data_IF_156329213080
#
_entry.id   IF_156329213080
#
_cell.length_a   1.000
_cell.length_b   1.000
_cell.length_c   1.000
_cell.angle_alpha   90.00
_cell.angle_beta   90.00
_cell.angle_gamma   90.00
#
_symmetry.space_group_name_H-M   'P 1'
#
loop_
_entity.id
_entity.type
_entity.pdbx_description
1 polymer ?
#
# COMPACT_ATOMS: atom_id res chain seq x y z
N UNK A 1 -8.59 12.69 2.20
CA UNK A 1 -9.23 11.10 2.27
C UNK A 1 -9.07 10.92 1.56
N UNK A 2 -8.67 9.37 1.07
CA UNK A 2 -8.18 8.53 -0.12
C UNK A 2 -9.61 8.15 -0.43
N UNK A 3 -9.52 8.40 -1.95
CA UNK A 3 -10.92 7.67 -2.37
C UNK A 3 -10.43 6.77 -3.08
N UNK A 4 -10.51 5.27 -2.67
CA UNK A 4 -10.65 4.28 -3.80
C UNK A 4 -11.07 3.95 -5.26
N UNK A 5 -12.06 5.31 -5.15
CA UNK A 5 -13.32 5.14 -6.45
C UNK A 5 -12.37 4.97 -7.39
N UNK A 6 -11.06 5.42 -7.95
CA UNK A 6 -9.82 5.40 -8.51
C UNK A 6 -9.14 4.29 -8.99
N UNK A 7 -9.29 3.35 -8.00
CA UNK A 7 -8.51 1.88 -8.08
C UNK A 7 -9.48 1.57 -9.40
N UNK A 8 -8.38 0.30 -10.13
CA UNK A 8 -9.39 -0.38 -11.07
C UNK A 8 -10.04 -0.93 -10.20
N UNK A 9 -10.97 -1.46 -10.63
CA UNK A 9 -12.28 -2.89 -9.95
C UNK A 9 -11.44 -3.90 -10.22
N UNK A 10 -10.70 -3.93 -11.20
CA UNK A 10 -10.16 -5.23 -11.39
C UNK A 10 -8.47 -5.04 -11.61
N UNK A 11 -7.62 -5.88 -11.13
CA UNK A 11 -6.29 -6.25 -11.46
C UNK A 11 -5.27 -6.86 -10.77
N UNK A 12 -4.16 -7.01 -11.50
CA UNK A 12 -3.10 -7.78 -10.85
C UNK A 12 -2.03 -7.19 -9.94
N UNK A 13 -1.98 -7.84 -8.67
CA UNK A 13 -1.40 -7.42 -7.75
C UNK A 13 0.27 -6.80 -8.14
N UNK A 14 0.46 -7.46 -9.16
CA UNK A 14 2.10 -6.52 -10.11
C UNK A 14 1.91 -5.79 -10.56
N UNK A 15 1.11 -5.14 -11.15
CA UNK A 15 0.82 -3.64 -11.87
C UNK A 15 -0.04 -3.01 -10.85
N UNK A 16 -0.43 -2.95 -9.43
CA UNK A 16 -1.50 -2.26 -9.00
C UNK A 16 -0.87 -1.32 -8.23
N UNK A 17 0.90 -1.25 -7.75
CA UNK A 17 1.48 -0.07 -7.19
C UNK A 17 1.62 -0.86 -5.79
N UNK A 18 1.66 0.12 -4.67
CA UNK A 18 1.52 0.78 -3.78
C UNK A 18 0.54 -0.20 -2.35
N UNK A 19 -0.80 0.48 -3.28
CA UNK A 19 -2.00 -0.19 -2.69
C UNK A 19 -2.40 -1.73 -2.73
N UNK A 20 -2.01 -1.98 -4.33
CA UNK A 20 -1.96 -3.58 -4.54
C UNK A 20 -1.32 -4.48 -3.63
N UNK A 21 -0.35 -4.08 -3.33
CA UNK A 21 0.99 -4.74 -2.55
C UNK A 21 0.05 -4.72 -0.68
N UNK A 22 0.35 -3.29 -0.42
CA UNK A 22 -0.65 -3.74 1.04
C UNK A 22 -2.00 -4.63 1.59
N UNK A 23 -2.65 -4.33 -0.08
CA UNK A 23 -3.92 -5.63 -0.19
C UNK A 23 -3.38 -6.70 0.22
N UNK A 24 -2.51 -7.04 -1.35
CA UNK A 24 -1.82 -8.22 -0.54
C UNK A 24 -0.70 -9.07 0.09
N UNK A 25 -0.34 -8.02 0.86
CA UNK A 25 0.51 -8.27 2.37
C UNK A 25 -0.66 -8.42 3.72
N UNK A 26 -2.01 -7.82 3.44
CA UNK A 26 -2.99 -8.24 4.23
C UNK A 26 -3.76 -9.27 4.39
N UNK A 27 -4.02 -9.50 2.83
CA UNK A 27 -4.38 -10.66 2.64
C UNK A 27 -3.94 -11.84 3.00
N UNK A 28 -2.19 -12.05 2.86
CA UNK A 28 -1.60 -13.16 3.34
C UNK A 28 -1.49 -13.29 4.85
N UNK A 29 -1.38 -12.49 5.10
CA UNK A 29 -2.09 -12.01 7.08
C UNK A 29 -3.16 -13.23 7.52
N UNK A 30 -4.19 -12.29 6.61
CA UNK A 30 -5.39 -13.17 7.33
C UNK A 30 -5.31 -14.21 6.62
N UNK A 31 -4.68 -14.46 5.36
CA UNK A 31 -4.70 -16.17 5.22
C UNK A 31 -3.76 -17.43 5.97
N UNK A 32 -2.73 -16.48 6.47
CA UNK A 32 -2.39 -17.30 7.55
C UNK A 32 -0.98 -18.05 7.04
N UNK A 33 -0.84 -18.43 5.89
CA UNK A 33 0.17 -19.45 4.90
C UNK A 33 1.10 -19.31 4.25
N UNK A 34 2.04 -19.30 5.14
CA UNK A 34 3.74 -19.05 4.45
C UNK A 34 4.04 -18.86 3.04
N UNK A 35 3.61 -19.41 2.30
CA UNK A 35 3.67 -19.58 0.84
C UNK A 35 3.11 -18.96 0.01
N UNK A 36 1.88 -18.79 1.08
CA UNK A 36 0.38 -18.34 -0.16
C UNK A 36 0.50 -16.65 -0.46
N UNK A 37 0.19 -16.31 -1.86
CA UNK A 37 0.35 -14.84 -2.26
C UNK A 37 -0.64 -14.53 -3.09
N UNK A 38 -1.23 -13.10 -3.11
CA UNK A 38 -2.11 -12.75 -4.16
C UNK A 38 -1.55 -12.61 -5.30
N UNK A 39 -2.13 -12.48 -6.35
CA UNK A 39 -1.97 -12.47 -7.69
C UNK A 39 -2.50 -12.11 -8.45
N UNK A 40 -4.22 -11.58 -8.07
CA UNK A 40 -5.51 -10.83 -8.73
C UNK A 40 -6.21 -9.96 -7.70
N UNK A 41 -6.63 -9.21 -7.70
CA UNK A 41 -7.53 -8.56 -6.68
C UNK A 41 -8.69 -7.68 -7.73
N UNK A 42 -10.28 -7.86 -7.03
CA UNK A 42 -11.22 -7.45 -7.31
C UNK A 42 -11.87 -6.57 -6.65
N UNK A 43 -12.46 -5.14 -6.97
CA UNK A 43 -13.07 -4.74 -5.85
C UNK A 43 -14.87 -4.95 -5.85
N UNK A 44 -15.39 -5.71 -5.06
CA UNK A 44 -16.55 -6.68 -4.88
C UNK A 44 -17.45 -5.11 -4.12
N UNK A 45 -17.32 -4.42 -3.68
CA UNK A 45 -18.17 -3.53 -3.14
C UNK A 45 -17.26 -1.89 -2.65
N UNK A 46 -18.20 -0.89 -2.57
CA UNK A 46 -17.40 0.40 -2.02
C UNK A 46 -16.70 0.35 -0.94
N UNK A 47 -17.05 -0.76 0.16
CA UNK A 47 -16.05 -0.89 0.99
C UNK A 47 -15.16 -2.17 1.64
N UNK A 48 -14.97 -3.10 0.09
CA UNK A 48 -14.10 -4.24 -0.03
C UNK A 48 -14.05 -4.68 -1.48
N UNK A 49 -12.55 -5.36 -1.19
CA UNK A 49 -11.87 -5.82 -2.05
C UNK A 49 -11.63 -7.61 -1.94
N UNK A 50 -11.72 -8.02 -3.60
CA UNK A 50 -11.50 -9.53 -2.68
C UNK A 50 -10.30 -9.94 -3.46
N UNK A 51 -8.86 -10.89 -2.78
CA UNK A 51 -7.68 -10.99 -3.42
C UNK A 51 -7.92 -12.42 -3.89
N UNK A 52 -7.49 -12.73 -4.98
CA UNK A 52 -7.15 -14.03 -5.27
C UNK A 52 -5.87 -14.46 -4.99
N UNK A 53 -5.27 -15.34 -4.71
CA UNK A 53 -4.27 -16.36 -4.50
C UNK A 53 -4.44 -17.34 -4.07
N UNK A 54 -2.94 -18.18 -4.44
CA UNK A 54 -2.55 -19.47 -3.90
C UNK A 54 -1.38 -19.67 -3.48
N UNK A 55 -0.72 -20.69 -3.43
CA UNK A 55 0.42 -21.33 -3.12
C UNK A 55 1.64 -21.41 -3.93
N UNK A 56 2.62 -20.42 -3.65
CA UNK A 56 3.29 -20.16 -4.71
C UNK A 56 4.79 -21.47 -4.46
N UNK A 57 5.16 -21.78 -5.65
CA UNK A 57 6.49 -22.34 -6.46
C UNK A 57 7.27 -21.85 -7.29
N UNK A 58 8.26 -22.36 -6.72
CA UNK A 58 9.15 -21.38 -7.97
C UNK A 58 9.91 -22.71 -8.73
N UNK A 59 9.29 -22.86 -9.65
CA UNK A 59 10.06 -24.20 -10.40
C UNK A 59 10.54 -23.61 -11.99
N UNK A 60 12.00 -24.26 -12.03
CA UNK A 60 12.72 -23.59 -13.02
C UNK A 60 13.07 -22.19 -13.60
N UNK A 61 13.12 -21.38 -12.01
CA UNK A 61 12.91 -19.87 -12.06
C UNK A 61 12.29 -19.06 -12.28
N UNK A 62 10.86 -19.86 -12.30
CA UNK A 62 8.95 -19.14 -13.12
C UNK A 62 8.33 -19.39 -11.62
N UNK A 63 7.94 -18.17 -11.08
CA UNK A 63 7.18 -18.20 -10.01
C UNK A 63 5.61 -19.21 -10.79
N UNK A 64 5.01 -20.13 -10.00
CA UNK A 64 3.97 -20.25 -10.12
C UNK A 64 2.98 -20.43 -8.84
N UNK A 65 1.59 -20.30 -9.69
CA UNK A 65 0.33 -20.19 -7.93
C UNK A 65 -0.16 -21.65 -8.49
N UNK A 66 0.28 -22.50 -7.59
CA UNK A 66 -0.26 -24.02 -7.64
C UNK A 66 -1.87 -23.47 -6.98
N UNK A 67 -2.20 -25.08 -7.90
CA UNK A 67 -3.94 -24.99 -7.52
C UNK A 67 -4.32 -25.95 -6.03
N UNK A 68 -4.86 -25.39 -5.25
CA UNK A 68 -6.37 -24.71 -5.65
C UNK A 68 -5.86 -23.34 -5.39
N UNK A 69 -6.75 -22.50 -5.84
CA UNK A 69 -6.76 -21.35 -5.72
C UNK A 69 -7.70 -20.58 -4.60
N UNK A 70 -7.88 -19.65 -4.09
CA UNK A 70 -8.30 -18.88 -3.52
C UNK A 70 -8.91 -17.43 -2.90
N UNK A 71 -10.00 -17.28 -2.51
CA UNK A 71 -10.30 -15.78 -2.44
C UNK A 71 -10.13 -15.29 -0.97
N UNK A 72 -9.65 -14.56 -0.52
CA UNK A 72 -10.07 -13.54 0.62
C UNK A 72 -10.66 -12.26 0.63
N UNK A 73 -11.69 -12.25 1.11
CA UNK A 73 -12.16 -10.79 1.21
C UNK A 73 -11.67 -9.81 2.06
N UNK A 74 -10.91 -8.13 2.29
CA UNK A 74 -10.30 -7.44 3.27
C UNK A 74 -11.06 -5.93 2.44
N UNK A 75 -11.54 -5.41 4.17
CA UNK A 75 -12.29 -4.35 4.33
C UNK A 75 -11.42 -3.10 3.85
N UNK A 76 -12.01 -2.22 2.57
CA UNK A 76 -10.78 -1.11 2.56
C UNK A 76 -10.17 0.08 3.75
N UNK A 77 -10.89 -0.04 4.34
CA UNK A 77 -10.96 0.48 5.68
C UNK A 77 -9.56 -0.13 6.31
N UNK A 78 -9.22 -0.74 6.44
CA UNK A 78 -8.09 -2.09 6.67
C UNK A 78 -6.94 -1.68 6.01
N UNK A 79 -7.36 -1.00 4.57
CA UNK A 79 -6.16 -0.99 3.72
C UNK A 79 -6.08 0.44 4.14
N UNK A 80 -7.05 1.34 4.45
CA UNK A 80 -6.45 2.88 4.42
C UNK A 80 -5.79 2.51 5.85
N UNK A 81 -5.70 1.99 6.73
CA UNK A 81 -5.08 2.09 8.08
C UNK A 81 -3.87 1.44 7.75
N UNK A 82 -3.38 0.85 7.58
CA UNK A 82 -2.20 0.23 6.94
C UNK A 82 -2.01 0.70 6.04
N UNK A 83 -2.23 1.64 4.63
CA UNK A 83 -1.43 2.84 4.20
C UNK A 83 -0.93 4.42 5.10
N UNK A 84 -2.20 4.51 6.21
CA UNK A 84 -1.83 5.55 7.09
C UNK A 84 -0.73 5.14 7.96
N UNK A 85 -0.35 3.70 8.59
CA UNK A 85 0.60 3.11 9.21
C UNK A 85 1.94 3.22 8.40
N UNK A 86 2.12 3.17 7.17
CA UNK A 86 2.94 3.26 6.60
C UNK A 86 3.54 4.55 5.85
N UNK A 87 3.17 5.84 6.30
CA UNK A 87 2.90 7.22 5.91
C UNK A 87 2.72 7.55 4.65
N UNK A 88 1.95 6.56 4.03
CA UNK A 88 1.62 6.89 2.54
C UNK A 88 0.19 7.80 2.39
N UNK A 89 0.29 8.26 3.51
CA UNK A 89 -1.49 9.04 3.98
C UNK A 89 -0.72 9.61 4.87
N UNK A 90 -1.79 10.96 4.80
CA UNK A 90 -1.53 12.30 5.95
C UNK A 90 -2.10 11.07 7.17
N UNK A 91 -1.80 11.19 8.14
CA UNK A 91 -2.48 11.31 9.38
C UNK A 91 -3.28 12.39 9.55
N UNK A 92 -4.30 12.71 10.04
CA UNK A 92 -4.65 14.11 10.36
C UNK A 92 -3.88 14.38 11.77
N UNK A 93 -3.14 15.14 11.57
CA UNK A 93 -2.27 15.59 12.91
C UNK A 93 -3.08 15.22 15.04
N UNK A 94 -2.72 14.40 15.07
CA UNK A 94 -2.92 14.16 16.65
C UNK A 94 -2.02 14.94 17.18
N UNK A 95 -2.46 16.00 17.72
CA UNK A 95 -2.03 17.23 18.14
C UNK A 95 -1.58 16.40 20.04
N UNK A 96 -0.28 17.13 19.74
CA UNK A 96 0.64 16.12 20.95
C UNK A 96 -0.65 16.58 21.76
N UNK A 97 -0.94 15.68 23.18
CA UNK A 97 -1.45 15.63 24.10
C UNK A 97 -0.31 16.19 24.64
N UNK A 98 -0.27 17.20 26.29
CA UNK A 98 0.44 17.53 26.94
C UNK A 98 0.40 16.42 27.80
N UNK A 99 1.33 15.52 27.50
CA UNK A 99 1.92 14.51 28.92
C UNK A 99 2.32 15.59 30.19
N UNK A 100 1.73 15.68 30.76
CA UNK A 100 2.39 15.92 32.04
C UNK A 100 3.45 15.21 32.97
N UNK A 101 4.87 15.36 32.64
CA UNK A 101 5.73 14.52 33.50
C UNK A 101 5.71 15.51 34.67
N UNK A 102 4.90 14.78 35.88
CA UNK A 102 5.35 14.64 37.40
C UNK A 102 7.04 13.73 37.40
N UNK A 103 7.29 14.25 37.75
CA UNK A 103 8.92 14.26 38.48
C UNK A 103 9.22 12.70 39.13
N UNK A 104 9.79 12.30 38.62
CA UNK A 104 11.35 11.46 39.77
C UNK A 104 12.52 11.11 39.40
N UNK A 105 13.05 11.35 40.51
CA UNK A 105 14.68 11.01 40.39
C UNK A 105 15.36 9.68 39.95
N UNK A 106 16.80 10.28 39.16
CA UNK A 106 17.54 9.59 40.19
C UNK A 106 18.49 8.07 39.33
N UNK A 107 19.17 8.88 38.52
CA UNK A 107 21.03 8.27 38.65
C UNK A 107 21.45 7.06 37.46
N UNK A 108 22.41 6.87 36.43
CA UNK A 108 22.55 6.21 35.62
C UNK A 108 23.77 4.72 36.24
N UNK A 109 24.19 4.45 35.05
CA UNK A 109 24.81 3.75 33.45
C UNK A 109 24.66 3.13 33.18
N UNK A 110 24.65 2.18 31.75
CA UNK A 110 25.70 2.06 31.20
C UNK A 110 25.61 1.38 29.30
N UNK A 111 26.76 2.10 28.73
CA UNK A 111 27.03 1.51 27.29
C UNK A 111 26.09 1.03 26.44
N UNK A 112 26.31 1.22 25.23
CA UNK A 112 26.81 0.55 24.19
C UNK A 112 25.51 0.49 23.33
N UNK A 113 25.51 1.18 21.40
CA UNK A 113 24.44 0.45 20.99
C UNK A 113 24.35 1.73 20.22
N UNK A 114 25.42 2.30 18.93
CA UNK A 114 25.10 3.08 17.73
C UNK A 114 24.22 2.51 17.17
N UNK A 115 22.95 2.65 17.05
CA UNK A 115 21.96 2.63 15.87
C UNK A 115 21.20 3.88 15.73
N UNK A 116 22.34 4.03 14.19
CA UNK A 116 21.75 5.10 13.37
C UNK A 116 21.26 4.87 12.72
N UNK A 117 19.97 4.51 12.76
CA UNK A 117 19.06 4.24 12.31
C UNK A 117 18.39 5.52 11.16
N UNK A 118 19.06 5.84 10.02
CA UNK A 118 18.83 6.56 9.30
C UNK A 118 17.33 6.33 8.60
N UNK A 119 16.90 7.52 9.17
CA UNK A 119 15.30 7.37 8.91
C UNK A 119 15.38 8.00 7.52
N UNK A 120 15.53 7.25 6.66
CA UNK A 120 15.51 8.03 5.30
C UNK A 120 13.96 8.33 4.61
N UNK A 121 14.25 9.65 5.09
CA UNK A 121 12.73 10.56 4.60
C UNK A 121 12.46 10.54 3.18
N UNK A 122 11.89 9.33 2.95
CA UNK A 122 11.13 9.34 1.67
C UNK A 122 10.28 11.10 1.37
N UNK A 123 11.04 11.47 0.76
CA UNK A 123 10.55 13.12 0.26
C UNK A 123 9.19 12.45 -0.92
N UNK A 124 8.07 12.89 -0.38
CA UNK A 124 7.16 12.67 -1.20
C UNK A 124 6.61 13.65 -2.24
N UNK A 125 6.61 13.55 -3.32
CA UNK A 125 6.26 14.85 -4.30
C UNK A 125 4.75 14.57 -4.66
N UNK A 126 4.12 15.96 -4.70
CA UNK A 126 2.61 15.88 -5.24
C UNK A 126 2.73 16.56 -6.70
N UNK A 127 1.99 16.01 -7.81
CA UNK A 127 2.69 16.32 -8.79
C UNK A 127 0.83 16.99 -9.52
N UNK A 128 0.79 18.23 -9.87
CA UNK A 128 -0.74 18.28 -10.73
C UNK A 128 -0.30 18.43 -12.63
N UNK A 129 -1.20 17.11 -13.08
CA UNK A 129 -0.55 17.24 -14.60
C UNK A 129 -2.27 17.73 -15.00
N UNK A 130 -1.84 18.44 -16.32
CA UNK A 130 -2.57 19.15 -17.35
C UNK A 130 -2.96 17.91 -17.86
N UNK A 131 -4.10 17.18 -17.60
CA UNK A 131 -4.49 16.45 -18.88
C UNK A 131 -5.66 16.63 -19.70
N UNK A 132 -6.03 15.67 -20.65
CA UNK A 132 -6.96 16.14 -21.81
C UNK A 132 -8.26 16.23 -21.54
N UNK A 133 -9.25 17.19 -21.96
CA UNK A 133 -10.29 17.24 -21.90
C UNK A 133 -10.99 16.16 -21.22
N UNK A 134 -11.09 14.97 -22.67
CA UNK A 134 -11.95 13.66 -23.01
C UNK A 134 -11.48 12.63 -21.88
N UNK A 135 -12.57 12.54 -20.99
CA UNK A 135 -13.00 11.65 -20.42
C UNK A 135 -12.25 10.10 -20.77
N UNK A 136 -12.24 9.68 -21.62
CA UNK A 136 -11.88 8.11 -22.07
C UNK A 136 -10.06 8.61 -21.98
N UNK A 137 -9.60 9.81 -22.16
CA UNK A 137 -8.30 9.77 -22.24
C UNK A 137 -7.50 9.73 -20.79
N UNK A 138 -8.43 10.87 -20.05
CA UNK A 138 -7.96 10.79 -18.75
C UNK A 138 -7.81 9.42 -18.23
N UNK A 139 -8.80 8.37 -18.00
CA UNK A 139 -8.87 7.46 -17.37
C UNK A 139 -7.76 6.56 -17.85
N UNK A 140 -7.58 6.53 -19.62
CA UNK A 140 -6.42 5.76 -20.16
C UNK A 140 -4.87 6.19 -19.44
N UNK A 141 -4.88 7.65 -19.21
CA UNK A 141 -3.60 8.39 -18.67
C UNK A 141 -3.53 7.74 -16.98
N UNK A 142 -4.50 7.37 -16.37
CA UNK A 142 -4.39 7.34 -15.03
C UNK A 142 -4.07 5.91 -15.09
N UNK A 143 -5.18 5.07 -15.53
CA UNK A 143 -4.75 3.72 -15.93
C UNK A 143 -3.03 3.78 -15.81
N UNK A 144 -2.48 3.89 -17.41
CA UNK A 144 -0.92 3.92 -17.81
C UNK A 144 -0.24 4.48 -15.94
N UNK A 145 -0.24 5.45 -15.75
CA UNK A 145 0.37 5.92 -14.36
C UNK A 145 0.18 5.25 -13.55
N UNK A 146 -1.36 4.24 -13.18
CA UNK A 146 -1.10 3.47 -11.67
C UNK A 146 -0.58 1.88 -12.04
N UNK A 147 -0.13 1.66 -13.94
CA UNK A 147 0.70 0.36 -14.07
C UNK A 147 2.08 0.69 -14.11
N UNK A 148 2.81 2.12 -14.40
CA UNK A 148 3.71 2.75 -14.73
C UNK A 148 4.66 2.81 -13.43
N UNK A 149 5.19 1.71 -12.30
CA UNK A 149 5.67 2.19 -11.12
C UNK A 149 6.51 3.50 -11.18
N UNK A 150 7.46 3.89 -12.28
CA UNK A 150 8.43 4.69 -12.74
C UNK A 150 7.97 6.18 -13.40
N UNK A 151 7.87 7.27 -12.57
CA UNK A 151 7.58 8.69 -12.93
C UNK A 151 8.60 9.30 -13.33
N UNK A 152 9.55 10.04 -13.96
CA UNK A 152 10.78 11.00 -13.70
C UNK A 152 11.84 10.11 -12.94
N UNK A 153 11.94 8.77 -12.30
CA UNK A 153 12.57 8.35 -11.15
C UNK A 153 12.08 8.11 -9.96
N UNK A 154 10.74 8.60 -9.80
CA UNK A 154 9.71 8.59 -8.81
C UNK A 154 8.80 8.03 -9.29
N UNK A 155 8.78 6.60 -8.00
CA UNK A 155 7.60 5.54 -7.87
C UNK A 155 6.26 6.49 -7.86
N UNK A 156 5.77 5.87 -8.53
CA UNK A 156 3.82 6.69 -8.41
C UNK A 156 3.33 6.05 -7.02
N UNK A 157 2.99 6.00 -6.64
CA UNK A 157 2.30 5.66 -4.65
C UNK A 157 0.68 5.57 -4.79
N UNK A 158 0.16 6.89 -5.70
CA UNK A 158 -1.26 7.03 -5.71
C UNK A 158 -1.37 8.45 -7.16
N UNK A 159 -2.63 7.52 -7.84
CA UNK A 159 -2.94 9.04 -8.61
C UNK A 159 -4.27 9.43 -8.84
N UNK A 160 -4.63 10.39 -8.81
CA UNK A 160 -5.91 10.44 -8.91
C UNK A 160 -6.58 12.09 -9.73
N UNK A 161 -7.74 12.15 -10.45
CA UNK A 161 -8.25 12.87 -10.98
C UNK A 161 -9.08 14.06 -10.30
N UNK A 162 -8.65 15.26 -10.58
CA UNK A 162 -9.44 16.42 -9.75
C UNK A 162 -10.18 16.88 -10.98
#
# INVERSE_FOLDING_TARGET
>A
MIDFSEMLPVGMVAHGGQVARIMADIAQRQRGLENWEAFHYEKISDSAVELTGGIVSIQNGSKRWLEPHDCITIPLAAVFAEMQKQGLVDSPAVLPMPHLNALNTANPPTMNGSDVVSSGSHAFLHLKLALPSDQASRQKILSKLHLEADLLGATVIACHLE
#
